data_IF_397388616967
#
_entry.id   IF_397388616967
#
_cell.length_a   1.000
_cell.length_b   1.000
_cell.length_c   1.000
_cell.angle_alpha   90.00
_cell.angle_beta   90.00
_cell.angle_gamma   90.00
#
_symmetry.space_group_name_H-M   'P 1'
#
loop_
_entity.id
_entity.type
_entity.pdbx_description
1 polymer ?
#
# COMPACT_ATOMS: atom_id res chain seq x y z
N UNK A 1 -32.24 21.17 12.02
CA UNK A 1 -32.19 20.34 11.40
C UNK A 1 -32.30 18.90 11.85
N UNK A 2 -33.51 17.48 11.22
CA UNK A 2 -34.36 16.92 11.42
C UNK A 2 -33.35 15.40 11.11
N UNK A 3 -33.27 14.49 12.03
CA UNK A 3 -32.34 13.36 12.16
C UNK A 3 -32.10 12.69 11.02
N UNK A 4 -33.26 12.78 10.20
CA UNK A 4 -33.11 12.18 8.97
C UNK A 4 -32.44 12.98 7.62
N UNK A 5 -32.49 14.01 7.88
CA UNK A 5 -31.63 15.24 7.13
C UNK A 5 -29.89 14.68 7.25
N UNK A 6 -29.75 14.51 8.77
CA UNK A 6 -28.67 14.41 9.28
C UNK A 6 -27.83 13.19 8.74
N UNK A 7 -28.62 12.38 8.60
CA UNK A 7 -28.42 10.99 8.26
C UNK A 7 -28.47 10.59 6.89
N UNK A 8 -29.35 11.27 5.91
CA UNK A 8 -28.39 11.37 4.43
C UNK A 8 -27.15 12.00 4.17
N UNK A 9 -27.07 13.39 5.25
CA UNK A 9 -25.93 13.42 5.01
C UNK A 9 -24.60 13.16 5.68
N UNK A 10 -24.77 12.47 6.48
CA UNK A 10 -23.73 11.58 6.82
C UNK A 10 -23.27 10.02 5.82
N UNK A 11 -24.94 9.58 5.47
CA UNK A 11 -24.48 8.57 4.40
C UNK A 11 -23.95 9.20 2.95
N UNK A 12 -24.34 10.52 2.53
CA UNK A 12 -23.41 10.55 0.86
C UNK A 12 -22.35 11.29 1.26
N UNK A 13 -21.87 11.87 2.46
CA UNK A 13 -20.67 11.87 3.13
C UNK A 13 -19.79 10.56 3.47
N UNK A 14 -19.60 9.72 3.35
CA UNK A 14 -19.35 8.39 4.00
C UNK A 14 -19.09 7.53 2.25
N UNK A 15 -20.29 7.90 1.59
CA UNK A 15 -20.36 7.14 0.34
C UNK A 15 -19.28 8.03 -0.68
N UNK A 16 -18.90 9.28 -0.60
CA UNK A 16 -18.46 10.02 -1.41
C UNK A 16 -16.46 9.56 -0.60
N UNK A 17 -16.66 9.28 0.47
CA UNK A 17 -15.19 9.20 1.28
C UNK A 17 -15.06 7.76 0.47
N UNK A 18 -15.69 6.78 0.39
CA UNK A 18 -15.53 5.60 0.22
C UNK A 18 -15.18 5.48 -1.49
N UNK A 19 -16.57 6.13 -2.44
CA UNK A 19 -15.84 6.81 -3.65
C UNK A 19 -14.55 7.29 -3.95
N UNK A 20 -13.93 7.69 -3.39
CA UNK A 20 -12.52 8.58 -3.10
C UNK A 20 -12.13 8.03 -2.84
N UNK A 21 -11.97 7.01 -2.18
CA UNK A 21 -10.80 6.53 -1.38
C UNK A 21 -10.54 5.15 -2.63
N UNK A 22 -11.27 4.64 -3.07
CA UNK A 22 -11.32 3.69 -4.11
C UNK A 22 -10.49 4.05 -5.51
N UNK A 23 -10.70 5.32 -5.91
CA UNK A 23 -10.50 5.82 -7.08
C UNK A 23 -9.09 6.12 -6.68
N UNK A 24 -9.24 7.07 -6.10
CA UNK A 24 -7.41 7.63 -5.82
C UNK A 24 -6.47 6.29 -5.49
N UNK A 25 -6.69 5.14 -4.95
CA UNK A 25 -6.46 4.00 -4.71
C UNK A 25 -6.27 2.96 -5.94
N UNK A 26 -7.38 2.93 -7.27
CA UNK A 26 -7.24 2.76 -8.34
C UNK A 26 -5.81 3.56 -8.93
N UNK A 27 -5.97 4.73 -9.02
CA UNK A 27 -5.37 5.53 -9.74
C UNK A 27 -3.71 5.09 -9.37
N UNK A 28 -3.45 4.90 -7.59
CA UNK A 28 -2.17 4.77 -7.06
C UNK A 28 -1.54 3.03 -8.15
N UNK A 29 -2.57 2.54 -7.63
CA UNK A 29 -2.56 1.14 -8.24
C UNK A 29 -1.61 0.87 -9.89
N UNK A 30 -2.80 1.50 -10.73
CA UNK A 30 -2.20 2.03 -12.07
C UNK A 30 -0.70 2.48 -12.05
N UNK A 31 -0.85 3.71 -11.64
CA UNK A 31 0.97 4.43 -11.30
C UNK A 31 1.95 3.63 -11.04
N UNK A 32 1.81 3.07 -9.83
CA UNK A 32 2.63 2.23 -9.41
C UNK A 32 3.19 0.52 -10.49
N UNK A 33 2.30 0.19 -10.78
CA UNK A 33 2.19 -0.73 -12.02
C UNK A 33 3.14 -0.04 -13.73
N UNK A 34 3.44 1.10 -13.43
CA UNK A 34 4.39 1.36 -14.48
C UNK A 34 5.33 2.79 -13.88
N UNK A 35 5.53 2.84 -12.50
CA UNK A 35 6.53 3.57 -11.84
C UNK A 35 7.59 2.52 -11.60
N UNK A 36 8.85 2.41 -12.66
CA UNK A 36 9.91 2.36 -11.99
C UNK A 36 10.49 3.18 -10.56
N UNK A 37 11.22 2.35 -9.99
CA UNK A 37 11.73 2.92 -8.70
C UNK A 37 13.07 3.21 -8.94
N UNK A 38 13.18 4.89 -8.44
CA UNK A 38 14.44 5.46 -7.98
C UNK A 38 14.68 5.40 -6.67
N UNK A 39 15.92 5.76 -6.40
CA UNK A 39 16.64 6.00 -5.06
C UNK A 39 16.18 6.91 -4.26
N UNK A 40 15.81 8.07 -4.91
CA UNK A 40 14.95 9.40 -4.16
C UNK A 40 13.79 8.86 -3.91
N UNK A 41 12.93 8.31 -4.38
CA UNK A 41 11.62 7.75 -3.94
C UNK A 41 10.89 6.52 -3.19
N UNK A 42 12.55 5.93 -3.01
CA UNK A 42 12.50 4.61 -2.24
C UNK A 42 11.83 4.86 -0.55
N UNK A 43 12.29 5.82 -0.10
CA UNK A 43 11.51 6.15 0.95
C UNK A 43 10.22 6.24 1.29
N UNK A 44 9.04 7.02 -0.12
CA UNK A 44 8.08 6.74 0.20
C UNK A 44 7.05 5.60 -0.01
N UNK A 45 7.91 4.58 -1.04
CA UNK A 45 7.60 3.43 -1.20
C UNK A 45 7.35 2.92 -0.12
N UNK A 46 8.95 2.70 1.05
CA UNK A 46 8.75 1.96 1.86
C UNK A 46 7.80 2.45 3.28
N UNK A 47 7.34 4.02 3.31
CA UNK A 47 6.37 4.65 4.31
C UNK A 47 4.88 3.36 3.53
N UNK A 48 4.96 3.73 2.50
CA UNK A 48 3.77 3.20 2.10
C UNK A 48 3.12 2.00 2.57
N UNK A 49 4.24 0.85 1.98
CA UNK A 49 4.53 -0.73 2.85
C UNK A 49 4.19 -0.78 4.15
N UNK A 50 5.05 0.07 4.74
CA UNK A 50 4.56 0.07 6.32
C UNK A 50 3.12 0.90 6.87
N UNK A 51 2.43 1.46 5.97
CA UNK A 51 1.03 1.93 6.24
C UNK A 51 0.13 0.82 5.60
N UNK A 52 0.15 0.40 4.67
CA UNK A 52 -0.49 -1.24 4.65
C UNK A 52 -0.23 -2.44 5.27
N UNK A 53 0.84 -2.49 5.68
CA UNK A 53 1.12 -3.82 6.30
C UNK A 53 1.21 -3.91 7.62
N UNK A 54 1.55 -2.49 8.38
CA UNK A 54 1.41 -2.41 9.53
C UNK A 54 0.46 -1.21 9.94
N UNK A 55 -0.27 -0.46 9.60
CA UNK A 55 -1.04 0.54 10.26
C UNK A 55 -2.87 0.16 9.95
N UNK A 56 -2.88 -0.33 8.42
CA UNK A 56 -4.14 -0.06 7.61
C UNK A 56 -4.80 -1.55 8.00
N UNK A 57 -6.23 -1.35 7.77
CA UNK A 57 -7.34 -2.80 7.80
C UNK A 57 -6.59 -3.10 6.49
N UNK A 58 -5.59 -3.45 5.60
CA UNK A 58 -5.49 -3.55 4.28
C UNK A 58 -6.70 -4.65 3.57
N UNK A 59 -6.33 -3.53 2.50
CA UNK A 59 -7.54 -4.36 1.31
C UNK A 59 -6.66 -4.95 0.29
N UNK A 60 -7.32 -6.54 0.58
CA UNK A 60 -6.60 -6.87 -0.30
C UNK A 60 -5.70 -7.17 -1.44
N UNK A 61 -6.80 -6.12 -2.27
CA UNK A 61 -5.91 -6.22 -3.51
C UNK A 61 -4.68 -5.24 -3.62
N UNK A 62 -4.76 -4.48 -2.70
CA UNK A 62 -3.81 -3.90 -2.46
C UNK A 62 -2.28 -4.41 -1.60
N UNK A 63 -2.75 -5.46 -0.93
CA UNK A 63 -1.48 -6.00 -0.67
C UNK A 63 -0.63 -6.59 -1.22
N UNK A 64 -1.62 -7.10 -2.54
CA UNK A 64 -1.04 -8.45 -3.54
C UNK A 64 -0.12 -7.08 -4.42
N UNK A 65 -0.40 -6.08 -5.14
CA UNK A 65 0.20 -5.40 -5.83
C UNK A 65 1.19 -4.81 -5.23
N UNK A 66 1.55 -4.19 -4.07
CA UNK A 66 2.32 -4.29 -3.02
C UNK A 66 3.47 -4.75 -2.44
N UNK A 67 2.77 -6.18 -2.59
CA UNK A 67 3.69 -7.39 -2.59
C UNK A 67 4.60 -7.54 -3.80
N UNK A 68 3.72 -7.88 -5.34
CA UNK A 68 4.43 -7.98 -5.95
C UNK A 68 5.33 -6.79 -6.80
N UNK A 69 5.10 -5.51 -6.38
CA UNK A 69 5.56 -4.47 -6.12
C UNK A 69 7.07 -4.14 -5.65
N UNK A 70 7.23 -4.96 -4.81
CA UNK A 70 8.22 -5.29 -3.78
C UNK A 70 9.33 -5.85 -4.24
N UNK A 71 8.34 -7.02 -4.50
CA UNK A 71 9.38 -8.10 -5.25
C UNK A 71 10.12 -7.70 -6.20
N UNK A 72 9.38 -7.26 -7.49
CA UNK A 72 10.33 -6.39 -8.94
C UNK A 72 11.06 -5.78 -8.32
N UNK A 73 10.83 -4.99 -7.16
CA UNK A 73 11.97 -3.37 -6.81
C UNK A 73 12.71 -3.96 -5.75
N UNK A 74 13.17 -4.97 -5.17
CA UNK A 74 13.39 -5.58 -3.91
C UNK A 74 14.93 -5.20 -4.01
N UNK A 75 16.10 -5.46 -5.17
CA UNK A 75 17.29 -5.36 -5.00
C UNK A 75 17.30 -3.26 -4.49
N UNK A 76 16.40 -2.38 -4.99
CA UNK A 76 16.67 -1.20 -4.42
C UNK A 76 16.21 -1.07 -3.24
N UNK A 77 14.77 -2.01 -2.82
CA UNK A 77 14.24 -1.49 -1.23
C UNK A 77 15.37 -1.93 -0.65
N UNK A 78 16.19 -3.06 -1.40
CA UNK A 78 17.13 -3.84 0.29
C UNK A 78 18.27 -2.86 0.48
N UNK A 79 18.21 -2.02 -0.61
CA UNK A 79 19.44 -0.82 -0.40
C UNK A 79 19.02 0.53 1.10
N UNK A 80 17.71 0.42 1.26
CA UNK A 80 17.03 1.51 2.39
C UNK A 80 16.93 0.94 3.62
N UNK A 81 17.49 1.10 4.57
CA UNK A 81 17.71 0.89 6.19
C UNK A 81 16.55 0.68 6.84
N UNK A 82 15.26 1.60 6.68
CA UNK A 82 14.12 1.10 6.71
C UNK A 82 13.11 0.01 6.51
N UNK A 83 13.31 -0.46 5.23
CA UNK A 83 12.90 -1.30 4.33
C UNK A 83 13.15 -2.67 5.08
N UNK A 84 14.60 -2.66 5.61
CA UNK A 84 15.08 -3.59 6.38
C UNK A 84 14.83 -4.35 7.28
N UNK A 85 14.39 -2.81 8.18
CA UNK A 85 13.77 -2.75 9.23
C UNK A 85 12.16 -3.50 9.48
N UNK A 86 11.40 -2.72 8.35
CA UNK A 86 9.96 -3.51 8.12
C UNK A 86 10.16 -5.06 7.76
N UNK A 87 10.60 -5.34 7.10
CA UNK A 87 11.25 -6.70 6.72
C UNK A 87 11.12 -7.77 8.11
N UNK A 88 12.56 -6.95 8.86
CA UNK A 88 12.69 -7.70 9.72
C UNK A 88 11.51 -8.01 11.18
N UNK A 89 10.72 -7.10 10.97
CA UNK A 89 9.54 -7.15 11.72
C UNK A 89 8.32 -8.12 11.28
N UNK A 90 8.51 -7.95 10.00
CA UNK A 90 7.08 -8.64 9.12
C UNK A 90 7.86 -10.49 8.46
N UNK A 91 8.54 -11.16 9.45
CA UNK A 91 8.79 -12.55 8.68
C UNK A 91 7.81 -13.33 8.12
N UNK A 92 7.32 -13.27 8.09
CA UNK A 92 6.54 -13.65 6.80
C UNK A 92 6.40 -13.41 5.70
N UNK A 93 6.16 -12.37 5.42
CA UNK A 93 6.24 -10.94 4.01
C UNK A 93 7.99 -11.50 3.66
N UNK A 94 8.69 -11.52 4.99
CA UNK A 94 10.35 -11.37 4.13
C UNK A 94 10.67 -12.86 3.48
N UNK A 95 9.85 -14.11 4.03
CA UNK A 95 10.20 -14.81 3.56
C UNK A 95 9.58 -15.48 2.47
N UNK A 96 8.61 -14.79 1.90
CA UNK A 96 7.52 -14.45 1.06
C UNK A 96 8.33 -13.77 -0.50
N UNK A 97 8.81 -12.97 0.42
CA UNK A 97 10.34 -12.16 -0.86
C UNK A 97 11.44 -12.74 -1.35
N UNK A 98 11.66 -13.70 0.06
CA UNK A 98 12.95 -14.42 -0.50
C UNK A 98 12.47 -15.79 -1.55
N UNK A 99 11.15 -15.92 -1.43
CA UNK A 99 11.06 -17.42 -2.11
C UNK A 99 10.57 -17.08 -3.12
N UNK A 100 10.02 -15.98 -4.05
CA UNK A 100 9.76 -15.66 -4.44
C UNK A 100 10.59 -14.94 -5.37
N UNK A 101 11.75 -14.58 -5.23
CA UNK A 101 13.37 -14.34 -6.03
C UNK A 101 13.65 -15.25 -6.84
N UNK A 102 13.34 -16.83 -6.22
CA UNK A 102 14.06 -18.14 -6.42
C UNK A 102 12.73 -19.02 -7.54
N UNK A 103 11.40 -18.51 -7.85
CA UNK A 103 10.22 -19.17 -8.10
C UNK A 103 10.57 -18.84 -10.08
#
# INVERSE_FOLDING_TARGET
MNLTQAMQQCFWVTLKSIVLHVLSFYLLLRLLENFTLFEERTGDIVQLLIFDFEESESIKNLENMLRDYMIWNVEILMRNADFKRFLDRNSLLEQTVFRSMWD
#
